data_IF_151187659916
#
_entry.id   IF_151187659916
#
_cell.length_a   1.000
_cell.length_b   1.000
_cell.length_c   1.000
_cell.angle_alpha   90.00
_cell.angle_beta   90.00
_cell.angle_gamma   90.00
#
_symmetry.space_group_name_H-M   'P 1'
#
loop_
_entity.id
_entity.type
_entity.pdbx_description
1 polymer ?
#
# COMPACT_ATOMS: atom_id res chain seq x y z
N UNK A 1 16.42 -4.17 -8.12
CA UNK A 1 15.40 -4.09 -7.42
C UNK A 1 13.92 -4.24 -9.09
N UNK A 2 12.58 -4.79 -8.10
CA UNK A 2 11.33 -5.02 -9.24
C UNK A 2 11.26 -4.03 -9.99
N UNK A 3 11.25 -4.34 -11.55
CA UNK A 3 10.71 -3.50 -12.42
C UNK A 3 9.76 -3.36 -12.74
N UNK A 4 8.66 -3.79 -11.81
CA UNK A 4 7.36 -3.56 -11.53
C UNK A 4 6.82 -1.80 -10.62
N UNK A 5 8.18 -2.31 -9.89
CA UNK A 5 8.32 -0.80 -9.03
C UNK A 5 8.05 0.28 -9.81
N UNK A 6 8.64 0.78 -11.43
CA UNK A 6 8.97 2.12 -11.96
C UNK A 6 7.55 2.57 -12.42
N UNK A 7 7.42 4.11 -11.88
CA UNK A 7 6.32 5.12 -12.27
C UNK A 7 5.14 3.86 -11.68
N UNK A 8 4.91 2.92 -10.47
CA UNK A 8 3.92 2.42 -10.32
C UNK A 8 2.76 3.35 -9.09
N UNK A 9 3.83 4.16 -8.58
CA UNK A 9 2.94 5.41 -8.30
C UNK A 9 1.92 6.06 -9.50
N UNK A 10 2.24 6.01 -10.71
CA UNK A 10 1.46 7.26 -11.31
C UNK A 10 0.85 6.03 -12.30
N UNK A 11 1.19 4.72 -12.86
CA UNK A 11 0.07 3.70 -13.22
C UNK A 11 -0.78 2.88 -12.45
N UNK A 12 -0.55 2.77 -10.99
CA UNK A 12 -1.02 1.79 -10.36
C UNK A 12 -2.47 2.58 -10.01
N UNK A 13 -2.46 3.44 -9.94
CA UNK A 13 -3.61 4.30 -9.38
C UNK A 13 -4.77 4.51 -10.28
N UNK A 14 -4.84 3.79 -11.69
CA UNK A 14 -5.36 4.39 -12.87
C UNK A 14 -6.42 3.58 -13.23
N UNK A 15 -6.59 2.25 -13.37
CA UNK A 15 -7.45 1.18 -13.70
C UNK A 15 -7.36 0.05 -12.69
N UNK A 16 -8.35 -0.62 -11.95
CA UNK A 16 -8.35 -1.77 -11.23
C UNK A 16 -7.66 -2.82 -12.30
N UNK A 17 -7.95 -2.95 -13.93
CA UNK A 17 -7.94 -3.93 -14.74
C UNK A 17 -6.38 -3.94 -15.01
N UNK A 18 -5.57 -2.93 -14.96
CA UNK A 18 -4.14 -3.20 -15.32
C UNK A 18 -3.81 -3.80 -13.56
N UNK A 19 -3.85 -3.56 -12.89
CA UNK A 19 -3.39 -4.10 -11.47
C UNK A 19 -3.43 -5.80 -11.67
N UNK A 20 -4.79 -5.72 -11.74
CA UNK A 20 -5.73 -7.81 -11.77
C UNK A 20 -4.87 -8.15 -12.92
N UNK A 21 -4.59 -7.99 -14.02
CA UNK A 21 -3.73 -8.03 -15.10
C UNK A 21 -2.04 -8.34 -14.54
N UNK A 22 -1.50 -7.37 -13.88
CA UNK A 22 -0.11 -7.84 -13.14
C UNK A 22 -0.62 -8.79 -12.28
N UNK A 23 -0.85 -8.85 -11.28
CA UNK A 23 -1.18 -9.66 -10.38
C UNK A 23 -2.04 -10.96 -10.68
N UNK A 24 -2.36 -10.95 -11.72
CA UNK A 24 -2.86 -12.40 -12.75
C UNK A 24 -1.30 -13.09 -12.66
N UNK A 25 -0.42 -12.36 -13.86
CA UNK A 25 0.92 -13.27 -14.15
C UNK A 25 1.67 -13.21 -12.98
N UNK A 26 1.85 -12.85 -11.83
CA UNK A 26 2.67 -12.62 -10.55
C UNK A 26 1.88 -13.91 -10.12
N UNK A 27 0.59 -14.04 -10.22
CA UNK A 27 0.19 -15.74 -9.47
C UNK A 27 0.97 -16.61 -10.49
N UNK A 28 0.71 -16.55 -11.60
CA UNK A 28 1.60 -17.47 -12.72
C UNK A 28 3.09 -18.51 -12.19
N UNK A 29 3.65 -16.84 -12.14
CA UNK A 29 4.97 -17.29 -11.51
C UNK A 29 5.20 -17.85 -9.78
N UNK A 30 3.94 -17.25 -9.34
CA UNK A 30 4.54 -17.85 -8.16
C UNK A 30 4.10 -19.77 -8.28
N UNK A 31 2.67 -20.24 -8.88
CA UNK A 31 2.36 -21.41 -8.86
C UNK A 31 3.45 -22.11 -9.49
N UNK A 32 4.32 -21.47 -10.37
CA UNK A 32 5.53 -22.08 -11.03
C UNK A 32 6.91 -22.06 -10.20
N UNK A 33 7.13 -21.13 -9.29
CA UNK A 33 7.93 -21.34 -8.27
C UNK A 33 7.54 -22.06 -6.98
N UNK A 34 6.49 -22.39 -6.91
CA UNK A 34 6.01 -23.23 -5.75
C UNK A 34 5.76 -24.81 -5.89
N UNK A 35 5.10 -24.99 -7.40
CA UNK A 35 4.88 -26.23 -8.20
C UNK A 35 3.21 -26.69 -7.86
N UNK A 36 2.56 -25.66 -7.43
CA UNK A 36 1.38 -25.80 -6.99
C UNK A 36 0.26 -26.25 -7.99
N UNK A 37 -0.96 -26.56 -7.73
CA UNK A 37 -1.64 -26.43 -9.23
C UNK A 37 -2.80 -25.44 -9.23
N UNK A 38 -3.43 -25.36 -10.07
CA UNK A 38 -3.95 -23.57 -10.44
C UNK A 38 -5.16 -23.22 -9.29
N UNK A 39 -5.95 -24.56 -8.59
CA UNK A 39 -6.93 -23.90 -7.85
C UNK A 39 -6.41 -23.47 -6.22
N UNK A 40 -5.11 -23.55 -6.12
CA UNK A 40 -4.89 -23.42 -3.97
C UNK A 40 -4.65 -21.59 -4.14
N UNK A 41 -4.90 -21.17 -2.49
CA UNK A 41 -4.72 -19.61 -2.77
C UNK A 41 -3.73 -19.50 -2.91
N UNK A 42 -2.70 -18.51 -3.84
CA UNK A 42 -1.44 -17.76 -3.26
C UNK A 42 -0.66 -17.03 -2.43
N UNK A 43 -1.82 -16.83 -1.58
CA UNK A 43 -1.39 -15.60 -0.67
C UNK A 43 -0.14 -16.64 0.05
N UNK A 44 -0.37 -18.09 0.80
CA UNK A 44 0.35 -18.18 1.43
C UNK A 44 2.48 -18.19 0.80
N UNK A 45 2.09 -18.59 -0.66
CA UNK A 45 2.95 -19.16 -1.26
C UNK A 45 3.96 -17.33 -1.19
N UNK A 46 2.75 -16.23 -1.43
CA UNK A 46 3.69 -15.10 -1.42
C UNK A 46 4.56 -14.29 -0.04
N UNK A 47 3.54 -14.94 1.28
CA UNK A 47 4.78 -14.91 2.44
C UNK A 47 5.73 -15.73 2.51
N UNK A 48 5.53 -17.12 2.13
CA UNK A 48 6.64 -18.06 2.04
C UNK A 48 8.03 -17.69 1.34
N UNK A 49 7.82 -17.15 0.04
CA UNK A 49 8.74 -16.85 -0.98
C UNK A 49 9.23 -15.43 -0.57
N UNK A 50 8.22 -14.33 0.62
CA UNK A 50 8.53 -13.34 0.88
C UNK A 50 8.70 -12.31 -0.63
N UNK A 51 7.69 -12.55 -1.22
CA UNK A 51 7.63 -11.29 -2.61
C UNK A 51 6.06 -10.54 -2.11
N UNK A 52 6.21 -9.55 -2.23
CA UNK A 52 4.97 -8.68 -2.21
C UNK A 52 4.35 -8.51 -3.50
N UNK A 53 2.62 -8.99 -3.37
CA UNK A 53 1.91 -8.78 -4.57
C UNK A 53 2.20 -7.31 -5.10
N UNK A 54 1.90 -7.15 -6.24
CA UNK A 54 1.60 -6.10 -7.20
C UNK A 54 1.11 -4.97 -6.66
N UNK A 55 0.24 -5.14 -5.80
CA UNK A 55 -1.19 -4.19 -5.18
C UNK A 55 -0.09 -4.00 -3.66
N UNK A 56 0.17 -4.98 -2.94
CA UNK A 56 1.13 -4.34 -1.98
C UNK A 56 2.12 -3.57 -2.09
N UNK A 57 2.79 -3.52 -3.26
CA UNK A 57 3.87 -2.34 -3.79
C UNK A 57 3.49 -1.14 -3.48
N UNK A 58 2.39 -0.90 -4.82
CA UNK A 58 1.67 0.33 -4.96
C UNK A 58 1.37 0.47 -3.83
N UNK A 59 0.87 0.39 -2.68
CA UNK A 59 0.39 0.70 -1.16
C UNK A 59 1.59 1.17 -0.71
N UNK A 60 2.45 0.38 -0.79
CA UNK A 60 4.14 0.70 0.02
C UNK A 60 4.45 1.86 -0.49
N UNK A 61 4.78 2.10 -2.20
CA UNK A 61 5.10 3.40 -2.63
C UNK A 61 4.35 4.58 -2.36
N UNK A 62 3.16 4.64 -2.48
CA UNK A 62 2.29 5.41 -2.12
C UNK A 62 2.27 5.98 -1.21
N UNK A 63 2.14 4.99 -0.15
CA UNK A 63 2.27 5.39 1.52
C UNK A 63 3.83 6.11 1.68
N UNK A 64 4.83 5.45 1.25
CA UNK A 64 6.01 6.65 1.24
C UNK A 64 5.99 7.63 0.47
N UNK A 65 5.60 7.88 -0.67
CA UNK A 65 5.21 9.41 -1.54
C UNK A 65 5.06 10.31 -0.64
N UNK A 66 3.72 9.82 0.27
CA UNK A 66 2.78 10.97 1.20
C UNK A 66 3.55 11.26 2.51
N UNK A 67 4.03 9.89 2.78
CA UNK A 67 5.15 10.63 4.19
C UNK A 67 5.97 11.80 3.86
N UNK A 68 6.24 11.85 2.21
CA UNK A 68 7.38 12.15 2.28
C UNK A 68 7.38 13.90 1.71
N UNK A 69 5.67 13.90 0.99
CA UNK A 69 5.11 14.92 0.67
C UNK A 69 4.68 16.23 1.75
N UNK A 70 5.14 16.09 2.60
CA UNK A 70 4.26 16.80 3.94
C UNK A 70 2.88 17.03 3.92
N UNK A 71 1.92 16.31 3.89
CA UNK A 71 0.43 16.38 3.85
C UNK A 71 0.82 16.39 5.78
N UNK A 72 -0.34 17.58 5.59
CA UNK A 72 -1.00 18.20 6.47
C UNK A 72 -1.80 17.10 7.15
N UNK A 73 -1.64 16.88 8.85
CA UNK A 73 -1.85 15.69 10.18
C UNK A 73 -3.06 15.95 10.47
N UNK A 74 -3.68 15.30 11.53
CA UNK A 74 -4.65 15.81 12.38
C UNK A 74 -3.87 16.86 13.64
N UNK A 75 -2.50 16.20 13.95
CA UNK A 75 -1.73 17.28 14.85
C UNK A 75 -1.40 18.58 14.51
N UNK A 76 -1.37 19.01 13.18
CA UNK A 76 -1.05 19.90 12.74
C UNK A 76 -2.24 21.27 12.83
N UNK A 77 -3.44 20.68 12.22
CA UNK A 77 -4.86 21.38 13.31
C UNK A 77 -5.49 21.48 14.70
N UNK A 78 -5.11 20.50 15.48
CA UNK A 78 -5.83 20.40 16.88
C UNK A 78 -4.30 20.55 17.98
N UNK A 79 -4.23 21.14 19.01
CA UNK A 79 -3.40 21.36 19.72
C UNK A 79 -3.33 20.23 21.24
N UNK A 80 -4.47 19.28 20.45
CA UNK A 80 -4.93 17.95 22.13
C UNK A 80 -4.48 16.56 21.13
N UNK A 81 -3.79 16.06 21.94
CA UNK A 81 -3.41 14.19 21.56
C UNK A 81 -4.79 13.58 20.87
N UNK A 82 -5.36 13.29 19.90
CA UNK A 82 -6.80 12.71 19.77
C UNK A 82 -6.07 11.41 19.55
N UNK A 83 -6.52 10.74 19.33
CA UNK A 83 -6.16 8.73 19.37
C UNK A 83 -5.58 8.50 17.32
N UNK A 84 -5.91 9.95 16.77
CA UNK A 84 -5.89 9.94 15.21
C UNK A 84 -5.13 10.71 14.93
N UNK A 85 -4.48 11.56 15.75
CA UNK A 85 -3.13 12.34 15.54
C UNK A 85 -2.21 12.29 14.54
N UNK A 86 -1.94 10.66 14.60
CA UNK A 86 -0.68 10.65 13.41
C UNK A 86 -1.07 10.33 12.13
N UNK A 87 -2.82 10.16 12.01
CA UNK A 87 -3.29 10.31 10.80
C UNK A 87 -3.12 11.65 9.60
N UNK A 88 -3.26 11.59 8.18
CA UNK A 88 -3.64 13.01 7.05
C UNK A 88 -4.82 13.23 7.37
N UNK A 89 -4.82 14.55 7.51
CA UNK A 89 -6.37 15.34 7.00
C UNK A 89 -6.27 15.20 5.92
N UNK A 90 -7.29 14.38 5.26
CA UNK A 90 -7.59 14.06 3.73
C UNK A 90 -8.48 15.08 3.66
N UNK A 91 -8.15 16.05 2.84
CA UNK A 91 -8.77 17.22 1.75
C UNK A 91 -10.08 17.04 1.68
N UNK A 92 -11.30 17.66 2.18
CA UNK A 92 -12.66 17.81 1.13
C UNK A 92 -12.14 17.80 0.20
N UNK A 93 -12.21 16.95 -1.02
CA UNK A 93 -11.91 17.75 -2.42
C UNK A 93 -13.70 17.29 -3.01
N UNK A 94 -13.78 17.76 -3.98
CA UNK A 94 -15.33 17.55 -4.98
C UNK A 94 -14.86 17.22 -6.18
N UNK A 95 -13.97 16.49 -6.14
CA UNK A 95 -13.43 16.46 -7.95
C UNK A 95 -12.77 15.15 -7.76
N UNK A 96 -13.15 13.94 -8.03
CA UNK A 96 -12.63 12.41 -8.06
C UNK A 96 -11.21 12.13 -8.99
N UNK A 97 -10.99 13.56 -9.84
CA UNK A 97 -9.21 13.39 -9.79
C UNK A 97 -8.58 13.75 -8.87
N UNK A 98 -8.89 14.46 -7.88
CA UNK A 98 -8.16 14.70 -6.54
C UNK A 98 -7.60 13.35 -5.70
N UNK A 99 -9.01 12.50 -5.51
CA UNK A 99 -8.89 10.93 -5.04
C UNK A 99 -7.63 9.87 -5.80
N UNK A 100 -7.49 10.50 -7.15
CA UNK A 100 -6.77 9.61 -7.94
C UNK A 100 -5.34 9.60 -8.01
N UNK A 101 -4.50 10.83 -6.90
CA UNK A 101 -3.35 11.79 -6.70
C UNK A 101 -2.69 10.51 -5.97
N UNK A 102 -1.33 9.94 -6.10
CA UNK A 102 -0.57 9.55 -5.66
C UNK A 102 -0.64 9.90 -3.82
N UNK A 103 -0.10 11.32 -3.97
CA UNK A 103 -0.24 11.58 -2.54
C UNK A 103 -1.44 10.93 -1.57
N UNK A 104 -2.87 11.43 -1.94
CA UNK A 104 -3.65 11.31 -1.49
C UNK A 104 -4.30 9.65 -1.38
N UNK A 105 -3.97 8.92 -2.13
CA UNK A 105 -4.34 7.62 -2.05
C UNK A 105 -3.04 7.29 -1.19
N UNK A 106 -1.95 7.20 -0.77
CA UNK A 106 -1.15 6.94 -0.12
C UNK A 106 -1.31 7.72 1.74
N UNK A 107 -1.67 8.91 1.57
CA UNK A 107 -2.45 9.55 2.94
C UNK A 107 -3.57 8.56 3.31
N UNK A 108 -4.59 8.30 2.61
CA UNK A 108 -5.75 6.65 2.97
C UNK A 108 -4.96 5.90 3.13
N UNK A 109 -4.18 5.65 2.86
CA UNK A 109 -3.75 3.71 3.01
C UNK A 109 -2.92 3.80 4.33
N UNK A 110 -2.07 5.18 4.31
CA UNK A 110 -1.59 5.46 5.63
C UNK A 110 -2.57 5.35 6.53
N UNK A 111 -3.60 5.69 6.70
CA UNK A 111 -4.41 5.94 7.82
C UNK A 111 -5.32 4.69 8.10
N UNK A 112 -4.78 3.73 7.09
CA UNK A 112 -5.60 2.38 7.69
C UNK A 112 -4.19 1.24 8.16
N UNK A 113 -3.25 2.29 8.37
CA UNK A 113 -1.89 1.86 9.08
C UNK A 113 -2.45 1.37 10.52
N UNK A 114 -1.96 0.21 11.48
CA UNK A 114 -2.02 -0.28 12.49
C UNK A 114 -0.77 1.39 13.80
N UNK A 115 -1.10 1.40 14.61
CA UNK A 115 -0.76 2.70 15.17
C UNK A 115 0.89 2.84 15.27
N UNK A 116 1.23 1.68 15.55
CA UNK A 116 2.70 0.54 15.81
C UNK A 116 3.55 1.01 14.36
N UNK A 117 3.30 0.93 13.14
CA UNK A 117 3.47 1.56 11.94
C UNK A 117 3.80 3.03 11.97
N UNK A 118 2.66 3.64 12.44
CA UNK A 118 2.53 4.97 12.39
C UNK A 118 3.59 6.05 13.19
N UNK A 119 4.03 5.65 14.26
CA UNK A 119 5.01 5.85 15.12
C UNK A 119 6.02 6.14 14.98
N UNK A 120 6.70 5.21 13.96
CA UNK A 120 8.16 5.19 13.34
C UNK A 120 8.49 6.24 12.47
N UNK A 121 9.25 6.81 13.32
CA UNK A 121 9.45 8.78 12.46
C UNK A 121 10.44 8.59 11.99
N UNK A 122 11.64 7.44 11.95
CA UNK A 122 12.70 6.80 10.96
C UNK A 122 12.42 6.42 9.28
N UNK A 123 12.20 7.30 8.51
CA UNK A 123 12.26 6.87 7.14
C UNK A 123 12.76 5.74 6.85
N UNK A 124 13.74 5.19 7.29
CA UNK A 124 14.09 3.78 6.88
C UNK A 124 13.50 3.03 7.33
N UNK A 125 13.58 2.79 8.76
CA UNK A 125 13.23 1.89 9.75
C UNK A 125 11.22 1.78 9.49
N UNK A 126 10.73 2.75 8.65
CA UNK A 126 9.28 3.14 8.60
C UNK A 126 8.77 1.70 7.41
N UNK A 127 10.10 2.30 6.75
CA UNK A 127 10.27 1.18 4.86
C UNK A 127 9.90 0.08 5.36
N UNK A 128 11.07 -0.32 6.12
CA UNK A 128 11.68 -1.85 6.64
C UNK A 128 9.93 -2.40 7.32
N UNK A 129 9.71 -1.64 8.25
CA UNK A 129 8.31 -2.20 8.92
C UNK A 129 7.37 -2.57 8.42
N UNK A 130 6.87 -1.40 7.38
CA UNK A 130 5.87 -1.53 6.43
C UNK A 130 5.91 -2.78 5.32
N UNK A 131 7.35 -3.36 4.28
CA UNK A 131 7.99 -4.13 4.21
C UNK A 131 6.95 -5.27 4.85
N UNK A 132 7.83 -5.56 5.96
CA UNK A 132 7.69 -6.84 6.74
C UNK A 132 5.77 -6.75 6.90
N UNK A 133 5.11 -5.85 7.04
CA UNK A 133 4.17 -6.04 7.50
C UNK A 133 3.08 -6.23 6.40
N UNK A 134 3.51 -5.77 4.85
CA UNK A 134 3.21 -6.16 4.12
C UNK A 134 3.28 -7.50 3.69
N UNK A 135 4.44 -7.93 3.65
CA UNK A 135 4.83 -9.52 3.45
C UNK A 135 3.99 -10.22 3.68
N UNK A 136 3.69 -10.41 5.24
CA UNK A 136 2.88 -11.18 5.85
C UNK A 136 1.16 -11.01 5.51
N UNK A 137 1.29 -9.85 5.01
CA UNK A 137 0.04 -9.60 4.31
C UNK A 137 -0.79 -9.34 2.69
N UNK A 138 -0.51 -10.60 2.09
CA UNK A 138 -0.60 -10.46 0.96
C UNK A 138 -1.90 -10.23 0.15
N UNK A 139 -1.87 -8.82 -0.18
CA UNK A 139 -3.13 -8.15 -0.41
C UNK A 139 -3.68 -8.14 -1.98
N UNK A 140 -4.55 -8.53 -2.49
CA UNK A 140 -5.23 -8.64 -3.90
C UNK A 140 -5.98 -7.56 -4.04
N UNK A 141 -6.18 -6.82 -3.77
CA UNK A 141 -6.62 -5.39 -4.00
C UNK A 141 -6.31 -3.93 -2.60
N UNK A 142 -6.89 -2.79 -3.24
CA UNK A 142 -6.77 -1.73 -2.47
C UNK A 142 -8.24 -2.43 -1.75
N UNK A 143 -8.92 -2.71 -1.67
CA UNK A 143 -10.25 -2.96 -1.02
C UNK A 143 -10.22 -3.78 -0.17
N UNK A 144 -9.63 -4.51 -0.01
CA UNK A 144 -9.06 -5.68 0.73
C UNK A 144 -7.77 -5.29 2.23
N UNK A 145 -7.15 -4.55 1.99
CA UNK A 145 -6.27 -3.23 2.52
C UNK A 145 -6.91 -2.59 3.34
N UNK A 146 -7.87 -1.85 2.60
CA UNK A 146 -8.73 -0.89 3.61
C UNK A 146 -9.75 -1.62 4.29
N UNK A 147 -10.73 -2.55 3.62
CA UNK A 147 -11.39 -3.37 4.61
C UNK A 147 -12.50 -2.95 4.12
N UNK A 148 -12.96 -2.24 2.90
CA UNK A 148 -14.25 -1.80 2.25
C UNK A 148 -14.56 -2.65 1.02
#
# INVERSE_FOLDING_TARGET
ESHLRYGIETWGGTAATNMERVLKQQKRVIRCLAGTTQQESCKDYFKELKILTVVSLYIQQTILHATTTQLIRHRDIHQHNTRHASDFTLPIHHLSLTEKKPSYKGAVFFNHLPEDLKKETNPSRFKNQLTLWLLERPFYSEKEFTGT
#
